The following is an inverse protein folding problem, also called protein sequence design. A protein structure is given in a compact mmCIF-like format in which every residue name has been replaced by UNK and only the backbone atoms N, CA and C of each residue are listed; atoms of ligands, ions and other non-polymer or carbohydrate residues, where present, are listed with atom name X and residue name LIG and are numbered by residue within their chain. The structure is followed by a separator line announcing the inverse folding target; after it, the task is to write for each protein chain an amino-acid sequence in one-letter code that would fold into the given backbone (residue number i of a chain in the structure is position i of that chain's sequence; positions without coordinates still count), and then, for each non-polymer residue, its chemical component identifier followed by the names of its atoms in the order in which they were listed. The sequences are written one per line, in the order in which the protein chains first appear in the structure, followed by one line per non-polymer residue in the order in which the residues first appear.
data_IF_221983622987
#
_entry.id   IF_221983622987
#
_cell.length_a   1.000
_cell.length_b   1.000
_cell.length_c   1.000
_cell.angle_alpha   90.00
_cell.angle_beta   90.00
_cell.angle_gamma   90.00
#
_symmetry.space_group_name_H-M   'P 1'
#
loop_
_entity.id
_entity.type
_entity.pdbx_description
1 polymer ?
#
# COMPACT_ATOMS: atom_id res chain seq x y z
N UNK A 1 20.41 22.69 -0.87
CA UNK A 1 20.84 21.40 -0.64
C UNK A 1 21.83 21.17 -1.70
N UNK A 2 23.30 21.04 -1.59
CA UNK A 2 24.33 20.66 -2.89
C UNK A 2 24.35 19.38 -3.83
N UNK A 3 24.93 19.18 -4.46
CA UNK A 3 24.74 18.54 -5.77
C UNK A 3 24.90 17.02 -5.07
N UNK A 4 26.52 17.00 -4.48
CA UNK A 4 27.11 16.08 -3.29
C UNK A 4 26.05 15.71 -1.96
N UNK A 5 24.90 16.28 -1.91
CA UNK A 5 24.42 16.05 -0.49
C UNK A 5 23.13 15.55 -0.92
N UNK A 6 22.21 15.37 -2.12
CA UNK A 6 21.35 14.37 -2.99
C UNK A 6 22.16 12.91 -3.57
N UNK A 7 23.17 13.25 -3.63
CA UNK A 7 23.85 12.17 -4.17
C UNK A 7 24.23 11.11 -2.93
N UNK A 8 24.86 11.57 -1.97
CA UNK A 8 25.01 10.77 -0.37
C UNK A 8 23.96 10.12 -0.01
N UNK A 9 22.75 10.94 -0.41
CA UNK A 9 21.37 10.54 0.38
C UNK A 9 20.97 9.71 -0.51
N UNK A 10 21.13 9.18 -1.96
CA UNK A 10 20.90 8.56 -2.69
C UNK A 10 21.68 6.92 -2.53
N UNK A 11 22.72 7.39 -2.29
CA UNK A 11 23.84 6.20 -2.48
C UNK A 11 23.71 5.77 -0.50
N UNK A 12 23.26 6.48 -0.15
CA UNK A 12 23.11 5.90 1.33
C UNK A 12 21.77 5.22 1.10
N UNK A 13 20.45 5.48 0.84
CA UNK A 13 19.24 4.58 0.87
C UNK A 13 19.45 3.40 0.55
N UNK A 14 20.12 3.38 -0.70
CA UNK A 14 20.32 2.26 -1.70
C UNK A 14 20.99 1.74 -1.12
N UNK A 15 22.64 2.02 -0.11
CA UNK A 15 23.45 0.84 0.19
C UNK A 15 22.59 0.35 1.48
N UNK A 16 21.92 1.10 2.16
CA UNK A 16 21.37 0.67 3.55
C UNK A 16 19.86 -0.51 3.02
N UNK A 17 19.16 0.03 2.24
CA UNK A 17 18.35 -0.89 1.25
C UNK A 17 18.73 -2.41 0.87
N UNK A 18 20.32 -2.17 -0.06
CA UNK A 18 20.69 -3.05 -0.14
C UNK A 18 20.84 -3.86 0.63
N UNK A 19 21.82 -3.98 1.61
CA UNK A 19 22.58 -4.18 2.91
C UNK A 19 21.44 -4.99 3.47
N UNK A 20 20.34 -4.48 3.70
CA UNK A 20 18.84 -5.09 4.23
C UNK A 20 18.35 -6.15 3.97
N UNK A 21 18.27 -6.18 2.16
CA UNK A 21 17.84 -7.19 1.67
C UNK A 21 19.02 -8.29 1.57
N UNK A 22 20.00 -7.73 1.58
CA UNK A 22 20.98 -8.85 1.04
C UNK A 22 21.21 -9.86 2.70
N UNK A 23 21.45 -8.87 3.82
CA UNK A 23 21.26 -9.98 5.02
C UNK A 23 20.16 -10.90 5.23
N UNK A 24 18.95 -10.78 4.56
CA UNK A 24 17.91 -11.83 4.56
C UNK A 24 18.14 -13.23 3.64
N UNK A 25 18.54 -12.53 2.52
CA UNK A 25 18.76 -13.49 1.37
C UNK A 25 20.30 -14.26 1.57
N UNK A 26 21.22 -13.83 2.09
CA UNK A 26 22.21 -14.02 2.28
C UNK A 26 22.62 -15.08 3.35
N UNK A 27 21.94 -14.75 4.47
CA UNK A 27 21.97 -15.42 5.72
C UNK A 27 20.69 -16.66 5.87
N UNK A 28 20.06 -16.55 4.95
CA UNK A 28 19.08 -17.51 4.15
C UNK A 28 19.38 -18.37 2.82
N UNK A 29 20.32 -18.33 2.42
CA UNK A 29 21.25 -18.61 1.29
C UNK A 29 21.20 -20.11 1.15
N UNK A 30 21.25 -20.49 2.26
CA UNK A 30 22.22 -22.27 2.64
C UNK A 30 21.56 -22.77 3.73
N UNK A 31 19.89 -22.19 4.21
CA UNK A 31 18.94 -22.62 5.15
C UNK A 31 17.75 -22.45 4.54
N UNK A 32 16.97 -23.71 4.93
CA UNK A 32 15.74 -24.12 4.46
C UNK A 32 14.91 -22.89 5.68
N UNK A 33 14.15 -22.11 4.57
CA UNK A 33 13.63 -20.53 5.26
C UNK A 33 12.49 -21.09 6.08
N UNK A 34 12.40 -21.13 7.25
CA UNK A 34 11.23 -21.92 8.27
C UNK A 34 9.99 -21.30 7.89
N UNK A 35 8.59 -22.13 8.20
CA UNK A 35 8.08 -22.30 7.64
C UNK A 35 6.45 -20.85 8.26
N UNK A 36 7.51 -20.25 9.43
CA UNK A 36 6.01 -19.27 10.24
C UNK A 36 7.06 -18.11 9.32
N UNK A 37 8.42 -18.00 8.83
CA UNK A 37 8.72 -17.07 8.11
C UNK A 37 8.43 -16.56 6.24
N UNK A 38 7.87 -17.74 5.97
CA UNK A 38 7.23 -17.75 4.50
C UNK A 38 5.80 -17.58 4.48
N UNK A 39 5.17 -18.13 5.74
CA UNK A 39 3.61 -17.70 6.10
C UNK A 39 3.59 -16.12 6.12
N UNK A 40 4.74 -15.38 7.12
CA UNK A 40 4.71 -14.25 7.42
C UNK A 40 4.79 -13.28 5.89
N UNK A 41 5.74 -14.01 5.12
CA UNK A 41 5.98 -13.29 3.65
C UNK A 41 4.89 -13.24 3.17
N UNK A 42 4.38 -14.38 2.42
CA UNK A 42 2.99 -14.19 2.19
C UNK A 42 1.74 -13.72 2.25
N UNK A 43 1.78 -12.67 3.80
CA UNK A 43 0.77 -12.14 4.33
C UNK A 43 1.30 -10.85 4.09
N UNK A 44 2.26 -10.55 3.91
CA UNK A 44 3.37 -9.12 3.74
C UNK A 44 2.38 -8.15 2.84
N UNK A 45 2.06 -8.65 1.32
CA UNK A 45 1.75 -8.06 0.36
C UNK A 45 0.49 -7.81 0.63
N UNK A 46 -0.44 -8.54 0.72
CA UNK A 46 -1.74 -7.84 1.36
C UNK A 46 -1.58 -7.03 2.57
N UNK A 47 -1.09 -6.93 3.26
CA UNK A 47 -1.17 -6.88 4.70
C UNK A 47 -0.73 -4.63 3.96
N UNK A 48 0.61 -4.83 3.49
CA UNK A 48 1.07 -3.50 2.79
C UNK A 48 -0.34 -2.80 1.79
N UNK A 49 -1.19 -3.67 1.03
CA UNK A 49 -1.95 -3.27 0.49
C UNK A 49 -3.06 -2.53 1.01
N UNK A 50 -3.18 -3.66 2.18
CA UNK A 50 -4.56 -2.92 3.25
C UNK A 50 -4.06 -1.04 4.10
N UNK A 51 -2.88 -1.67 4.46
CA UNK A 51 -2.06 -0.72 5.06
C UNK A 51 -2.34 1.06 4.46
N UNK A 52 -2.20 0.78 2.58
CA UNK A 52 -1.82 1.70 1.56
C UNK A 52 -3.24 2.51 1.11
N UNK A 53 -4.31 2.25 1.17
CA UNK A 53 -5.94 2.06 1.02
C UNK A 53 -6.11 2.61 2.60
N UNK A 54 -6.16 1.80 4.29
CA UNK A 54 -6.21 2.64 5.29
C UNK A 54 -5.84 3.47 4.48
N UNK A 55 -4.61 4.03 5.09
CA UNK A 55 -4.12 5.34 5.38
C UNK A 55 -4.56 6.25 4.22
N UNK A 56 -4.79 5.76 2.45
CA UNK A 56 -5.58 6.53 2.07
C UNK A 56 -6.22 7.31 1.99
N UNK A 57 -7.59 6.55 2.84
CA UNK A 57 -8.92 6.80 3.51
C UNK A 57 -8.84 7.71 4.87
N UNK A 58 -7.85 7.43 5.76
CA UNK A 58 -7.81 8.01 6.76
C UNK A 58 -7.28 9.36 6.94
N UNK A 59 -6.48 9.78 6.04
CA UNK A 59 -5.84 10.69 5.88
C UNK A 59 -5.99 11.90 4.95
N UNK A 60 -6.65 13.08 4.75
CA UNK A 60 -6.90 14.20 3.69
C UNK A 60 -6.35 15.14 4.27
N UNK A 61 -5.41 15.76 2.98
CA UNK A 61 -4.62 16.66 3.55
C UNK A 61 -3.72 17.35 4.76
N UNK A 62 -3.14 16.03 5.00
CA UNK A 62 -2.28 16.33 6.67
C UNK A 62 -2.88 16.32 7.99
N UNK A 63 -4.35 16.09 7.82
CA UNK A 63 -5.35 15.62 9.28
C UNK A 63 -6.16 14.38 8.82
N UNK A 64 -6.62 14.35 9.71
CA UNK A 64 -7.89 13.03 10.52
C UNK A 64 -8.63 13.32 9.29
N UNK A 65 -9.44 12.67 8.63
CA UNK A 65 -10.60 13.18 7.88
C UNK A 65 -11.64 13.27 8.95
N UNK A 66 -12.01 14.73 9.31
CA UNK A 66 -13.27 14.69 9.82
C UNK A 66 -14.75 14.10 9.47
N UNK A 67 -15.74 14.27 9.89
CA UNK A 67 -17.33 13.61 9.61
C UNK A 67 -17.43 14.40 8.29
N UNK A 68 -16.78 15.56 8.01
CA UNK A 68 -16.97 16.48 6.60
C UNK A 68 -16.66 15.38 5.66
N UNK A 69 -15.80 14.76 5.81
CA UNK A 69 -15.58 13.69 4.22
C UNK A 69 -16.49 12.29 4.57
N UNK A 70 -17.44 12.37 5.00
CA UNK A 70 -18.17 11.33 4.81
C UNK A 70 -18.19 10.13 3.49
N UNK A 71 -17.93 10.70 2.30
CA UNK A 71 -18.05 10.31 1.05
C UNK A 71 -16.59 9.16 0.92
N UNK A 72 -15.47 9.61 1.32
CA UNK A 72 -14.41 8.47 1.54
C UNK A 72 -14.78 7.42 2.42
N UNK A 73 -15.07 7.20 3.51
CA UNK A 73 -15.37 6.27 4.53
C UNK A 73 -16.48 5.15 3.67
N UNK A 74 -17.68 5.46 2.85
CA UNK A 74 -18.45 5.13 2.24
C UNK A 74 -17.83 4.53 1.27
N UNK A 75 -16.91 4.89 0.20
CA UNK A 75 -16.12 4.47 -0.66
C UNK A 75 -15.18 3.52 -0.59
N UNK A 76 -14.36 3.54 0.77
CA UNK A 76 -14.23 2.70 1.21
C UNK A 76 -14.93 1.28 2.19
N UNK A 77 -15.69 1.19 2.55
CA UNK A 77 -16.61 0.44 3.10
C UNK A 77 -17.21 -0.38 1.83
N UNK A 78 -18.03 0.04 0.44
CA UNK A 78 -17.84 -0.47 -0.73
C UNK A 78 -16.53 -0.91 -1.29
N UNK A 79 -15.44 -0.68 -1.38
CA UNK A 79 -14.53 -1.20 -1.68
C UNK A 79 -14.09 -2.16 -0.55
N UNK A 80 -14.34 -2.05 0.13
CA UNK A 80 -14.02 -3.39 1.03
C UNK A 80 -14.88 -4.49 1.00
N UNK A 81 -15.81 -3.98 0.81
CA UNK A 81 -17.59 -5.07 0.44
C UNK A 81 -17.09 -5.77 -0.76
N UNK A 82 -16.52 -5.41 -1.65
CA UNK A 82 -15.98 -5.52 -2.80
C UNK A 82 -15.23 -6.62 -3.03
N UNK A 83 -13.96 -6.51 -2.50
CA UNK A 83 -12.76 -6.58 -1.75
C UNK A 83 -13.26 -8.28 -1.37
N UNK A 84 -13.90 -8.42 -0.72
CA UNK A 84 -14.59 -9.35 0.03
C UNK A 84 -15.55 -10.41 -0.83
N UNK A 85 -15.63 -10.00 -1.58
CA UNK A 85 -16.73 -10.60 -2.92
C UNK A 85 -16.38 -11.39 -3.33
N UNK A 86 -14.65 -10.80 -4.06
CA UNK A 86 -13.77 -11.51 -5.43
C UNK A 86 -13.00 -11.71 -5.02
N UNK A 87 -13.17 -12.66 -3.61
CA UNK A 87 -12.20 -13.58 -3.07
C UNK A 87 -10.56 -13.00 -3.88
N UNK A 88 -9.76 -12.33 -3.72
CA UNK A 88 -8.37 -11.86 -4.22
C UNK A 88 -8.32 -11.57 -5.27
N UNK A 89 -9.05 -11.89 -6.74
CA UNK A 89 -8.70 -11.75 -7.76
C UNK A 89 -7.70 -10.05 -8.26
N UNK A 90 -6.64 -10.16 -8.05
CA UNK A 90 -5.62 -8.65 -8.40
C UNK A 90 -6.52 -7.84 -9.16
N UNK A 91 -6.54 -8.22 -10.79
CA UNK A 91 -6.81 -6.93 -11.37
C UNK A 91 -8.14 -6.63 -11.60
N UNK A 92 -9.46 -7.37 -10.65
CA UNK A 92 -10.66 -7.30 -10.92
C UNK A 92 -10.80 -6.14 -10.02
N UNK A 93 -9.88 -6.23 -8.30
CA UNK A 93 -9.95 -5.36 -7.24
C UNK A 93 -9.28 -4.12 -7.74
N UNK A 94 -8.40 -3.69 -8.51
CA UNK A 94 -7.58 -2.59 -9.20
C UNK A 94 -8.43 -2.09 -9.89
N UNK A 95 -9.23 -2.75 -10.81
CA UNK A 95 -10.32 -2.22 -12.00
C UNK A 95 -11.44 -1.81 -11.44
N UNK A 96 -12.21 -2.49 -10.72
CA UNK A 96 -13.04 -1.94 -9.51
C UNK A 96 -12.62 -0.62 -8.94
N UNK A 97 -11.59 -0.46 -8.14
CA UNK A 97 -11.02 -0.10 -7.03
C UNK A 97 -10.81 1.43 -8.17
N UNK A 98 -10.00 1.40 -9.06
CA UNK A 98 -10.11 3.03 -10.37
C UNK A 98 -11.22 3.44 -10.62
N UNK A 99 -12.47 2.29 -10.90
CA UNK A 99 -13.70 2.99 -11.59
C UNK A 99 -14.60 3.51 -10.43
N UNK A 100 -14.38 2.96 -9.08
CA UNK A 100 -15.59 3.56 -8.27
C UNK A 100 -14.61 4.86 -7.84
N UNK A 101 -13.42 4.95 -8.02
CA UNK A 101 -12.90 6.40 -7.46
C UNK A 101 -12.84 7.32 -8.46
N UNK A 102 -12.86 7.00 -10.10
CA UNK A 102 -13.07 7.80 -11.01
C UNK A 102 -14.51 8.12 -11.05
N UNK A 103 -15.37 7.16 -10.79
CA UNK A 103 -17.06 7.80 -10.80
C UNK A 103 -17.84 8.07 -9.22
N UNK A 104 -16.78 8.30 -8.17
CA UNK A 104 -17.56 9.18 -7.28
C UNK A 104 -16.69 10.22 -8.08
N UNK A 105 -15.44 10.50 -8.12
CA UNK A 105 -15.12 11.50 -7.88
C UNK A 105 -15.48 12.90 -8.95
N UNK A 106 -16.36 11.90 -10.14
CA UNK A 106 -16.89 12.27 -11.26
C UNK A 106 -18.40 13.01 -10.84
N UNK A 107 -18.85 12.35 -9.90
CA UNK A 107 -20.26 12.57 -9.58
C UNK A 107 -20.17 13.94 -8.70
N UNK A 108 -18.94 13.55 -7.66
CA UNK A 108 -18.89 15.27 -6.84
C UNK A 108 -18.35 16.14 -7.49
N UNK A 109 -17.69 16.20 -8.88
CA UNK A 109 -17.72 17.07 -9.47
C UNK A 109 -18.58 17.90 -10.36
N UNK A 110 -19.50 17.22 -10.47
CA UNK A 110 -20.79 18.28 -11.39
C UNK A 110 -21.90 18.30 -10.23
N UNK A 111 -21.78 18.42 -9.06
CA UNK A 111 -22.27 19.31 -7.75
C UNK A 111 -21.63 20.13 -7.67
#
# INVERSE_FOLDING_TARGET
MSNLDSWLVVLGLAAGTFLIRYSFIGLFANRDMPAWLTHGLKLLVPAVFAAIVASGVAIAGGAIAGWAYWPRYAAAVIAFAVAVRHKGNLPLTLISGMGALHALTWLQGVL
#
